data_IF_703255073117
#
_entry.id   IF_703255073117
#
_cell.length_a   1.000
_cell.length_b   1.000
_cell.length_c   1.000
_cell.angle_alpha   90.00
_cell.angle_beta   90.00
_cell.angle_gamma   90.00
#
_symmetry.space_group_name_H-M   'P 1'
#
loop_
_entity.id
_entity.type
_entity.pdbx_description
1 polymer ?
#
# COMPACT_ATOMS: atom_id res chain seq x y z
N UNK A 1 -9.35 -12.61 -11.02
CA UNK A 1 -9.31 -13.34 -9.89
C UNK A 1 -10.92 -12.69 -9.59
N UNK A 2 -11.43 -13.49 -8.26
CA UNK A 2 -12.33 -13.91 -7.65
C UNK A 2 -12.57 -13.04 -6.59
N UNK A 3 -13.81 -11.99 -6.80
CA UNK A 3 -14.27 -11.22 -5.64
C UNK A 3 -14.91 -12.03 -4.64
N UNK A 4 -14.52 -11.15 -3.52
CA UNK A 4 -15.46 -12.13 -2.25
C UNK A 4 -15.92 -10.70 -1.56
N UNK A 5 -17.63 -11.02 -0.95
CA UNK A 5 -17.91 -9.90 -0.02
C UNK A 5 -18.24 -11.10 1.32
N UNK A 6 -17.24 -10.70 2.63
CA UNK A 6 -16.77 -11.44 3.37
C UNK A 6 -17.66 -10.27 4.47
N UNK A 7 -18.09 -11.42 5.80
CA UNK A 7 -18.17 -10.44 7.37
C UNK A 7 -17.04 -10.95 8.03
N UNK A 8 -16.61 -10.22 8.44
CA UNK A 8 -14.69 -10.23 8.91
C UNK A 8 -14.69 -10.02 10.44
N UNK A 9 -14.19 -10.18 11.78
CA UNK A 9 -14.17 -9.93 13.06
C UNK A 9 -12.99 -9.42 13.47
N UNK A 10 -13.00 -8.41 13.79
CA UNK A 10 -12.48 -7.47 14.52
C UNK A 10 -11.55 -8.44 14.95
N UNK A 11 -10.14 -8.37 15.69
CA UNK A 11 -9.50 -8.96 16.11
C UNK A 11 -8.72 -8.22 16.96
N UNK A 12 -8.31 -6.85 16.15
CA UNK A 12 -7.07 -6.06 16.83
C UNK A 12 -7.21 -4.86 16.13
N UNK A 13 -7.34 -3.67 16.70
CA UNK A 13 -8.19 -2.20 16.28
C UNK A 13 -6.34 -1.76 16.98
N UNK A 14 -5.49 -1.54 16.67
CA UNK A 14 -4.33 -0.69 17.28
C UNK A 14 -4.34 1.31 16.87
N UNK A 15 -4.46 2.01 17.38
CA UNK A 15 -4.38 3.30 17.02
C UNK A 15 -2.54 3.62 17.40
N UNK A 16 -1.87 3.40 16.09
CA UNK A 16 -0.47 3.84 16.06
C UNK A 16 0.20 4.99 16.37
N UNK A 17 -0.76 6.12 15.85
CA UNK A 17 -0.23 7.49 16.20
C UNK A 17 -1.80 8.14 15.69
N UNK A 18 -1.38 9.13 16.24
CA UNK A 18 -3.11 10.18 16.23
C UNK A 18 -3.86 10.45 14.83
N UNK A 19 -2.88 9.64 14.02
CA UNK A 19 -3.29 9.72 12.62
C UNK A 19 -3.54 8.54 12.02
N UNK A 20 -3.05 7.57 12.95
CA UNK A 20 -3.27 6.13 11.80
C UNK A 20 -3.64 4.73 12.79
N UNK A 21 -3.95 3.96 12.64
CA UNK A 21 -4.76 3.22 12.93
C UNK A 21 -4.26 1.97 12.32
N UNK A 22 -4.43 0.41 12.51
CA UNK A 22 -4.04 -0.94 12.27
C UNK A 22 -5.13 -1.40 12.56
N UNK A 23 -6.10 -1.63 11.90
CA UNK A 23 -7.85 -2.60 11.65
C UNK A 23 -6.76 -4.37 11.55
N UNK A 24 -6.50 -5.35 12.17
CA UNK A 24 -6.76 -6.59 11.95
C UNK A 24 -7.86 -7.45 11.44
N UNK A 25 -8.72 -8.11 10.91
CA UNK A 25 -9.75 -8.92 10.65
C UNK A 25 -9.66 -10.39 10.24
N UNK A 26 -10.23 -11.00 11.33
CA UNK A 26 -10.41 -12.65 11.14
C UNK A 26 -11.31 -12.90 9.90
N UNK A 27 -11.35 -13.90 9.20
CA UNK A 27 -12.13 -14.77 8.72
C UNK A 27 -12.50 -16.34 9.41
N UNK A 28 -13.18 -16.65 9.74
CA UNK A 28 -14.20 -17.89 10.24
C UNK A 28 -13.54 -18.98 9.16
N UNK A 29 -14.12 -18.37 7.72
CA UNK A 29 -13.37 -19.40 6.58
C UNK A 29 -11.72 -18.98 5.91
N UNK A 30 -11.17 -20.49 5.48
CA UNK A 30 -10.02 -19.52 4.80
C UNK A 30 -10.23 -18.03 4.08
N UNK A 31 -9.21 -17.77 4.47
CA UNK A 31 -9.26 -16.71 3.56
C UNK A 31 -8.86 -16.37 1.81
N UNK A 32 -9.70 -15.46 1.21
CA UNK A 32 -9.25 -16.27 -0.47
C UNK A 32 -7.47 -15.45 -0.65
N UNK A 33 -6.92 -16.41 -1.93
CA UNK A 33 -5.63 -15.59 -2.33
C UNK A 33 -5.56 -14.14 -2.51
N UNK A 34 -4.80 -13.20 -2.02
CA UNK A 34 -4.62 -12.15 -2.15
C UNK A 34 -3.03 -11.85 -2.58
N UNK A 35 -3.01 -10.87 -3.42
CA UNK A 35 -1.55 -10.67 -4.06
C UNK A 35 -0.87 -8.84 -3.48
N UNK A 36 -0.32 -9.14 -3.06
CA UNK A 36 0.56 -8.03 -2.73
C UNK A 36 0.50 -6.32 -3.82
N UNK A 37 -0.27 -5.61 -3.28
CA UNK A 37 -0.71 -4.45 -3.79
C UNK A 37 -2.25 -4.39 -4.15
N UNK A 38 -3.13 -5.55 -3.68
CA UNK A 38 -4.32 -5.15 -4.59
C UNK A 38 -4.82 -4.57 -2.96
N UNK A 39 -6.31 -3.93 -2.72
CA UNK A 39 -7.11 -3.84 -1.81
C UNK A 39 -8.49 -4.41 -1.55
N UNK A 40 -8.83 -3.32 -0.50
CA UNK A 40 -10.17 -3.84 -0.12
C UNK A 40 -11.31 -2.86 -0.30
N UNK A 41 -12.79 -2.96 0.06
CA UNK A 41 -13.33 -2.07 0.26
C UNK A 41 -14.18 -2.19 1.30
N UNK A 42 -14.04 -1.68 2.44
CA UNK A 42 -14.30 -2.26 3.73
C UNK A 42 -15.29 -0.75 3.95
N UNK A 43 -16.52 -1.88 4.60
CA UNK A 43 -18.18 -1.04 5.02
C UNK A 43 -17.80 -0.05 6.21
N UNK A 44 -18.31 0.97 6.18
CA UNK A 44 -18.33 1.86 7.27
C UNK A 44 -19.92 1.58 7.43
N UNK A 45 -20.18 1.20 9.32
CA UNK A 45 -21.35 1.29 9.82
C UNK A 45 -21.28 2.05 10.84
N UNK A 46 -22.16 2.83 11.34
CA UNK A 46 -22.34 3.73 12.51
C UNK A 46 -21.96 5.10 12.22
N UNK A 47 -21.68 5.41 10.47
CA UNK A 47 -21.33 6.82 10.22
C UNK A 47 -22.54 7.43 9.41
N UNK A 48 -23.31 8.18 10.04
CA UNK A 48 -24.07 8.92 9.01
C UNK A 48 -23.34 9.66 8.14
N UNK A 49 -22.37 9.79 8.06
CA UNK A 49 -21.87 10.86 6.79
C UNK A 49 -21.20 9.97 5.71
N UNK A 50 -20.72 8.81 5.96
CA UNK A 50 -20.37 7.87 5.25
C UNK A 50 -21.43 6.71 4.02
N UNK A 51 -21.30 6.92 3.41
CA UNK A 51 -22.53 6.30 2.42
C UNK A 51 -21.47 5.27 1.41
N UNK A 52 -20.29 5.41 1.15
CA UNK A 52 -19.30 4.50 0.41
C UNK A 52 -18.19 3.57 1.59
N UNK A 53 -18.12 2.59 0.78
CA UNK A 53 -16.99 1.41 1.45
C UNK A 53 -15.65 2.79 1.25
N UNK A 54 -14.90 1.93 1.92
CA UNK A 54 -13.36 2.67 1.95
C UNK A 54 -12.56 1.83 1.54
N UNK A 55 -12.00 2.38 -0.33
CA UNK A 55 -10.75 1.66 -0.24
C UNK A 55 -9.82 1.98 0.14
N UNK A 56 -9.44 0.59 0.64
CA UNK A 56 -8.17 0.27 1.58
C UNK A 56 -6.83 -0.69 1.17
N UNK A 57 -5.78 -0.61 1.03
CA UNK A 57 -4.98 -1.41 0.90
C UNK A 57 -4.72 -2.56 1.79
N UNK A 58 -4.43 -3.62 1.23
CA UNK A 58 -4.23 -5.01 1.99
C UNK A 58 -2.86 -4.77 2.55
N UNK A 59 -2.32 -4.30 3.82
CA UNK A 59 -1.16 -4.21 4.54
C UNK A 59 -0.31 -5.78 4.63
N UNK A 60 -1.02 -6.66 5.31
CA UNK A 60 -0.58 -7.84 5.52
C UNK A 60 -1.58 -8.71 5.33
N UNK A 61 -1.32 -9.96 5.03
CA UNK A 61 -2.18 -11.05 5.30
C UNK A 61 -1.86 -12.25 6.17
N UNK A 62 -1.90 -12.60 7.40
CA UNK A 62 -0.89 -13.64 8.50
C UNK A 62 -2.10 -14.67 8.00
N UNK A 63 -1.53 -15.90 7.27
CA UNK A 63 -2.39 -17.11 6.92
C UNK A 63 -2.33 -18.23 7.86
N UNK A 64 -1.72 -17.68 9.13
CA UNK A 64 -1.51 -18.71 10.18
C UNK A 64 -2.89 -18.06 11.36
N UNK A 65 -2.89 -16.97 11.55
CA UNK A 65 -4.27 -16.48 12.51
C UNK A 65 -5.62 -16.57 11.33
N UNK A 66 -5.29 -16.37 9.95
CA UNK A 66 -6.45 -16.09 9.05
C UNK A 66 -6.86 -15.25 8.82
N UNK A 67 -6.15 -14.05 9.13
CA UNK A 67 -6.32 -12.66 9.36
C UNK A 67 -5.63 -11.64 7.86
N UNK A 68 -6.58 -10.61 8.00
CA UNK A 68 -5.71 -9.98 6.69
C UNK A 68 -5.81 -7.88 7.84
N UNK A 69 -4.64 -7.50 7.11
CA UNK A 69 -4.54 -6.04 8.25
C UNK A 69 -4.83 -5.33 7.02
N UNK A 70 -4.73 -3.90 7.64
CA UNK A 70 -5.36 -2.80 7.24
C UNK A 70 -4.60 -1.81 7.86
N UNK A 71 -3.80 -1.24 7.49
CA UNK A 71 -3.23 0.26 7.95
C UNK A 71 -3.80 1.28 7.28
N UNK A 72 -4.50 2.41 8.52
CA UNK A 72 -5.69 3.11 7.86
C UNK A 72 -5.35 4.47 7.97
N UNK A 73 -5.24 5.68 7.27
CA UNK A 73 -4.52 7.32 7.69
C UNK A 73 -6.58 7.68 8.05
N UNK A 74 -6.10 8.40 9.05
CA UNK A 74 -6.98 9.05 9.52
C UNK A 74 -7.69 10.54 8.85
N UNK A 75 -8.38 10.30 7.79
CA UNK A 75 -8.12 11.84 7.10
C UNK A 75 -9.43 12.11 6.94
N UNK A 76 -10.43 11.26 7.26
CA UNK A 76 -12.29 11.86 6.89
C UNK A 76 -13.01 10.57 8.01
N UNK A 77 -14.09 10.94 8.07
CA UNK A 77 -15.18 10.75 9.24
C UNK A 77 -15.31 8.72 9.04
N UNK A 78 -15.25 8.51 7.76
CA UNK A 78 -15.36 6.58 7.43
C UNK A 78 -13.65 6.63 8.08
N UNK A 79 -12.96 6.63 7.74
CA UNK A 79 -11.67 6.40 8.54
C UNK A 79 -11.23 6.70 9.80
N UNK A 80 -11.90 7.48 10.36
CA UNK A 80 -12.27 7.68 11.76
C UNK A 80 -12.72 7.22 12.83
N UNK A 81 -14.23 6.17 11.98
CA UNK A 81 -14.82 5.51 12.53
C UNK A 81 -14.75 4.10 12.20
N UNK A 82 -13.83 3.42 11.12
CA UNK A 82 -12.91 2.40 11.12
C UNK A 82 -11.69 2.91 12.55
N UNK A 83 -11.29 3.60 12.88
CA UNK A 83 -10.31 3.46 13.73
C UNK A 83 -11.19 3.35 15.25
N UNK A 84 -12.16 3.58 15.48
CA UNK A 84 -12.88 3.42 16.38
C UNK A 84 -13.72 2.16 16.94
N UNK A 85 -13.73 0.96 15.97
CA UNK A 85 -14.30 -0.07 16.02
C UNK A 85 -14.04 -1.39 17.18
N UNK A 86 -14.62 -1.54 17.85
CA UNK A 86 -14.11 -2.77 18.59
C UNK A 86 -13.76 -4.02 18.32
N UNK A 87 -12.75 -4.43 18.92
CA UNK A 87 -12.75 -6.50 19.07
C UNK A 87 -13.73 -7.23 19.41
N UNK A 88 -14.40 -7.88 18.20
CA UNK A 88 -15.47 -8.50 18.10
C UNK A 88 -16.46 -7.83 17.54
N UNK A 89 -15.99 -6.50 17.02
CA UNK A 89 -17.42 -6.49 15.83
C UNK A 89 -17.30 -7.09 14.72
N UNK A 90 -17.78 -6.87 13.32
CA UNK A 90 -17.84 -8.05 12.82
C UNK A 90 -18.43 -6.58 11.55
N UNK A 91 -17.22 -6.74 10.35
CA UNK A 91 -16.77 -5.64 9.66
C UNK A 91 -17.33 -6.31 7.75
N UNK A 92 -17.97 -5.49 7.34
CA UNK A 92 -18.34 -6.62 5.90
C UNK A 92 -17.38 -5.70 5.12
N UNK A 93 -16.63 -6.78 4.28
CA UNK A 93 -15.51 -6.20 3.34
C UNK A 93 -16.02 -7.19 1.97
N UNK A 94 -15.62 -6.41 1.05
CA UNK A 94 -14.90 -6.77 -0.17
C UNK A 94 -13.50 -6.75 -0.43
N UNK A 95 -13.24 -8.23 -0.72
CA UNK A 95 -11.75 -8.23 -1.27
C UNK A 95 -11.86 -9.62 -2.00
N UNK A 96 -10.46 -9.90 -2.82
CA UNK A 96 -9.31 -9.00 -3.12
C UNK A 96 -10.08 -8.07 -4.07
N UNK A 97 -9.61 -6.84 -4.73
CA UNK A 97 -9.98 -6.05 -5.33
C UNK A 97 -8.60 -5.62 -6.24
N UNK A 98 -8.61 -5.55 -7.15
CA UNK A 98 -7.54 -4.82 -8.17
C UNK A 98 -6.30 -5.65 -8.52
N UNK A 99 -5.33 -5.36 -9.45
CA UNK A 99 -4.04 -6.31 -9.35
C UNK A 99 -2.71 -5.58 -8.23
N UNK A 100 -2.17 -6.93 -8.37
CA UNK A 100 -1.11 -6.88 -7.30
C UNK A 100 0.05 -6.54 -8.38
N UNK A 101 1.23 -6.01 -7.38
CA UNK A 101 2.40 -5.86 -7.75
C UNK A 101 2.65 -7.01 -8.63
N UNK A 102 4.19 -6.99 -9.67
CA UNK A 102 4.76 -8.20 -10.90
C UNK A 102 5.96 -8.86 -9.82
N UNK A 103 5.62 -10.06 -9.48
CA UNK A 103 6.90 -10.95 -8.79
C UNK A 103 7.95 -10.81 -9.56
N UNK A 104 9.43 -10.54 -9.62
CA UNK A 104 9.94 -11.15 -10.44
C UNK A 104 10.28 -12.76 -10.39
N UNK A 105 10.99 -12.95 -11.81
CA UNK A 105 10.85 -14.33 -12.35
C UNK A 105 11.92 -14.64 -11.30
N UNK A 106 12.86 -14.15 -11.20
CA UNK A 106 14.25 -15.12 -10.39
C UNK A 106 14.24 -14.22 -8.99
N UNK A 107 15.03 -14.71 -8.06
CA UNK A 107 15.70 -14.08 -6.89
C UNK A 107 16.57 -13.09 -7.31
N UNK A 108 16.34 -12.09 -6.92
CA UNK A 108 16.65 -10.63 -6.58
C UNK A 108 17.64 -9.95 -5.28
N UNK A 109 18.53 -9.32 -4.98
CA UNK A 109 18.70 -8.28 -4.14
C UNK A 109 18.71 -7.25 -4.37
N UNK A 110 18.53 -6.86 -5.30
CA UNK A 110 18.22 -5.52 -6.62
C UNK A 110 17.22 -4.89 -6.40
N UNK A 111 16.07 -5.42 -5.38
CA UNK A 111 15.11 -4.50 -5.22
C UNK A 111 14.32 -3.67 -4.21
N UNK A 112 14.02 -2.72 -4.39
CA UNK A 112 13.84 -1.40 -3.91
C UNK A 112 12.41 -1.12 -3.81
N UNK A 113 11.97 -1.20 -2.54
CA UNK A 113 10.38 -1.08 -2.17
C UNK A 113 10.48 0.80 -1.60
N UNK A 114 9.64 1.62 -2.00
CA UNK A 114 9.68 2.88 -1.73
C UNK A 114 8.62 3.15 -1.42
N UNK A 115 8.05 3.31 0.10
CA UNK A 115 6.96 3.84 0.82
C UNK A 115 7.00 5.09 1.36
N UNK A 116 5.82 5.54 1.21
CA UNK A 116 5.61 7.17 1.50
C UNK A 116 4.01 7.51 2.78
N UNK A 117 4.22 7.85 3.78
CA UNK A 117 3.09 7.76 4.81
C UNK A 117 2.09 6.71 4.58
N UNK A 118 1.18 6.95 4.70
CA UNK A 118 0.13 5.13 4.28
C UNK A 118 0.55 4.53 2.99
N UNK A 119 1.35 5.14 2.31
CA UNK A 119 1.87 4.55 0.98
C UNK A 119 2.36 2.97 1.55
N UNK A 120 3.14 3.03 2.70
CA UNK A 120 4.09 2.39 3.14
C UNK A 120 3.24 0.76 3.31
N UNK A 121 1.75 0.70 3.52
CA UNK A 121 1.03 -0.29 3.86
C UNK A 121 0.93 -1.14 3.01
N UNK A 122 1.05 -1.22 1.39
CA UNK A 122 0.90 -2.03 0.31
C UNK A 122 2.68 -2.93 0.34
N UNK A 123 3.61 -1.91 0.82
CA UNK A 123 4.88 -2.43 0.44
C UNK A 123 5.45 -3.58 1.65
N UNK A 124 4.30 -3.61 2.92
CA UNK A 124 4.90 -4.77 4.27
C UNK A 124 4.44 -6.05 3.36
N UNK A 125 3.56 -6.16 3.03
CA UNK A 125 2.88 -7.77 2.26
C UNK A 125 3.78 -7.93 0.89
N UNK A 126 4.36 -6.92 0.31
CA UNK A 126 5.15 -7.34 -1.01
C UNK A 126 6.51 -7.93 -0.22
N UNK A 127 7.25 -6.81 0.28
CA UNK A 127 8.28 -7.38 1.19
C UNK A 127 8.16 -8.90 1.72
N UNK A 128 7.26 -9.43 2.33
CA UNK A 128 6.98 -10.28 2.62
C UNK A 128 6.81 -11.84 1.69
N UNK A 129 6.37 -11.52 0.64
CA UNK A 129 6.14 -12.45 -0.57
C UNK A 129 7.38 -12.34 -1.04
N UNK A 130 8.14 -11.60 -1.24
CA UNK A 130 9.57 -11.63 -1.97
C UNK A 130 10.35 -11.86 -0.94
N UNK A 131 10.47 -11.97 0.16
CA UNK A 131 11.22 -12.35 1.09
C UNK A 131 11.04 -14.02 0.99
N UNK A 132 9.75 -14.36 1.13
CA UNK A 132 9.52 -16.44 1.11
C UNK A 132 9.61 -16.18 -0.56
N UNK A 133 9.68 -16.09 -1.42
CA UNK A 133 10.37 -16.39 -2.74
C UNK A 133 12.08 -16.40 -2.73
N UNK A 134 12.42 -15.80 -1.69
CA UNK A 134 14.05 -15.53 -1.59
C UNK A 134 14.62 -14.67 -2.12
N UNK A 135 13.75 -13.63 -2.33
CA UNK A 135 14.38 -12.25 -2.86
C UNK A 135 15.06 -11.77 -1.50
N UNK A 136 16.24 -10.43 -1.31
CA UNK A 136 16.41 -9.61 -0.44
C UNK A 136 15.83 -8.09 -0.86
N UNK A 137 14.77 -7.45 -0.44
CA UNK A 137 14.03 -6.42 -0.70
C UNK A 137 14.90 -5.15 0.28
N UNK A 138 15.28 -4.05 -0.32
CA UNK A 138 15.61 -3.20 0.02
C UNK A 138 14.54 -2.25 0.63
N UNK A 139 14.15 -1.70 1.92
CA UNK A 139 12.71 -0.61 1.81
C UNK A 139 13.15 0.71 2.23
N UNK A 140 12.90 1.82 1.39
CA UNK A 140 12.67 2.96 1.96
C UNK A 140 11.90 3.85 2.01
N UNK A 141 11.89 3.78 3.26
CA UNK A 141 10.28 4.47 3.96
C UNK A 141 10.38 5.87 4.31
N UNK A 142 9.27 7.14 3.77
CA UNK A 142 9.71 8.29 3.63
C UNK A 142 8.32 8.71 4.76
N UNK A 143 8.66 10.02 5.58
CA UNK A 143 7.61 10.46 6.61
C UNK A 143 8.19 11.74 6.33
N UNK A 144 7.00 12.51 7.07
CA UNK A 144 7.14 13.68 7.70
C UNK A 144 8.11 13.85 8.92
N UNK A 145 7.96 13.29 9.74
CA UNK A 145 8.66 13.04 11.37
C UNK A 145 8.95 11.70 11.56
N UNK A 146 9.91 11.64 12.72
CA UNK A 146 9.78 9.94 13.09
C UNK A 146 8.77 8.94 13.59
N UNK A 147 7.72 9.94 14.53
CA UNK A 147 6.19 9.43 15.12
C UNK A 147 5.52 8.83 13.14
N UNK A 148 5.43 9.67 11.85
CA UNK A 148 4.61 8.95 11.05
C UNK A 148 5.92 7.80 10.07
N UNK A 149 6.93 7.15 10.93
CA UNK A 149 7.55 6.13 10.55
C UNK A 149 7.15 4.80 11.25
N UNK A 150 6.14 4.08 10.39
CA UNK A 150 5.19 2.91 11.16
C UNK A 150 5.47 1.71 10.62
N UNK A 151 5.51 0.42 11.71
CA UNK A 151 6.07 -0.78 11.22
C UNK A 151 7.32 -1.12 10.90
N UNK A 152 8.40 0.20 11.77
CA UNK A 152 9.16 -0.18 11.36
C UNK A 152 10.18 -1.61 11.57
N UNK A 153 9.77 -2.49 13.15
CA UNK A 153 10.33 -3.78 13.36
C UNK A 153 10.02 -4.67 12.24
N UNK A 154 8.41 -4.90 11.38
CA UNK A 154 7.99 -5.65 11.09
C UNK A 154 8.57 -5.39 9.25
N UNK A 155 8.73 -4.54 8.94
CA UNK A 155 9.51 -4.28 8.06
C UNK A 155 10.91 -5.24 8.20
N UNK A 156 11.92 -4.56 8.84
CA UNK A 156 13.10 -5.11 9.57
C UNK A 156 13.15 -6.61 9.61
N UNK A 157 12.02 -7.02 9.41
CA UNK A 157 12.30 -8.84 9.72
C UNK A 157 11.76 -9.16 8.18
N UNK A 158 11.99 -8.61 7.42
CA UNK A 158 11.86 -9.01 5.69
C UNK A 158 13.32 -8.53 4.46
N UNK A 159 13.46 -7.39 5.11
CA UNK A 159 14.61 -6.85 4.47
C UNK A 159 15.41 -5.36 5.50
N UNK A 160 16.52 -5.03 4.26
CA UNK A 160 17.17 -4.01 4.71
C UNK A 160 16.06 -2.60 4.59
N UNK A 161 16.30 -1.81 5.85
CA UNK A 161 15.46 -0.84 6.02
C UNK A 161 15.43 0.27 6.23
N UNK A 162 15.33 1.24 5.70
CA UNK A 162 16.57 3.09 5.20
C UNK A 162 15.08 3.70 5.18
N UNK A 163 15.38 5.27 6.07
CA UNK A 163 14.71 5.71 6.14
C UNK A 163 14.94 7.21 5.97
N UNK A 164 13.62 8.11 5.34
CA UNK A 164 13.68 9.66 5.46
C UNK A 164 12.89 10.20 6.06
N UNK A 165 13.28 11.36 6.68
CA UNK A 165 12.04 11.70 7.29
C UNK A 165 11.96 14.00 6.98
N UNK A 166 11.35 14.38 6.57
CA UNK A 166 11.14 15.89 6.21
C UNK A 166 11.88 16.85 7.35
N UNK A 167 12.37 16.16 8.70
CA UNK A 167 12.36 17.03 9.74
C UNK A 167 13.53 16.89 9.85
N UNK A 168 14.38 15.74 9.48
CA UNK A 168 15.55 15.17 9.92
C UNK A 168 15.56 14.15 11.53
N UNK A 169 13.83 13.82 12.17
CA UNK A 169 14.58 13.36 13.05
C UNK A 169 14.23 11.77 13.27
N UNK A 170 14.66 11.32 12.11
CA UNK A 170 15.16 10.07 12.33
C UNK A 170 15.29 9.27 10.25
N UNK A 171 16.23 9.49 10.31
CA UNK A 171 17.31 8.54 8.98
C UNK A 171 17.85 9.91 8.53
N UNK A 172 17.87 9.65 7.48
CA UNK A 172 18.88 10.87 6.35
C UNK A 172 17.74 12.07 6.32
N UNK A 173 17.78 13.15 6.29
CA UNK A 173 16.69 14.24 6.00
C UNK A 173 16.56 14.25 4.92
N UNK A 174 15.37 14.86 4.48
CA UNK A 174 14.92 15.10 2.84
C UNK A 174 13.69 13.76 2.10
N UNK A 175 13.71 13.92 1.13
CA UNK A 175 13.12 13.27 0.71
C UNK A 175 13.28 11.84 0.29
N UNK A 176 12.81 10.49 0.02
CA UNK A 176 13.36 9.36 -0.47
C UNK A 176 14.00 9.10 -1.92
N UNK A 177 13.76 10.11 -2.17
CA UNK A 177 14.66 10.44 -3.66
C UNK A 177 16.24 10.92 -3.69
N UNK A 178 16.29 11.74 -2.43
CA UNK A 178 17.86 12.03 -1.78
C UNK A 178 18.35 11.39 -1.34
N UNK A 179 17.66 10.03 -0.69
CA UNK A 179 18.95 9.09 0.27
C UNK A 179 19.84 8.48 -0.77
N UNK A 180 21.26 8.54 0.03
CA UNK A 180 22.28 8.09 0.00
C UNK A 180 22.30 6.44 -0.52
N UNK A 181 21.33 6.04 -0.05
CA UNK A 181 21.21 4.26 -0.65
C UNK A 181 21.07 4.41 -2.23
N UNK A 182 20.58 5.52 -3.15
CA UNK A 182 20.13 5.40 -3.89
C UNK A 182 21.87 5.77 -4.90
N UNK A 183 22.72 6.22 -4.45
CA UNK A 183 23.95 6.50 -5.12
C UNK A 183 24.88 5.13 -4.89
N UNK A 184 24.79 4.15 -3.92
CA UNK A 184 25.71 3.10 -3.29
C UNK A 184 24.99 1.93 -3.84
N UNK A 185 23.55 1.72 -4.33
CA UNK A 185 23.16 0.43 -4.43
C UNK A 185 22.38 0.70 -6.09
N UNK A 186 22.77 0.05 -7.09
CA UNK A 186 21.96 -0.36 -8.52
C UNK A 186 20.69 -1.77 -8.13
N UNK A 187 19.74 -0.63 -8.18
CA UNK A 187 18.34 -1.39 -8.46
C UNK A 187 17.94 -1.27 -9.59
N UNK A 188 17.15 -2.71 -9.47
CA UNK A 188 16.85 -2.71 -11.29
C UNK A 188 15.31 -3.29 -11.20
N UNK A 189 14.55 -3.54 -9.64
CA UNK A 189 13.32 -2.76 -10.05
C UNK A 189 12.67 -1.99 -8.86
N UNK A 190 12.15 -1.20 -8.83
CA UNK A 190 11.91 -0.01 -8.03
C UNK A 190 9.93 -0.44 -7.92
N UNK A 191 9.51 -0.35 -7.08
CA UNK A 191 8.04 -0.25 -6.18
C UNK A 191 7.53 0.50 -5.43
N UNK A 192 6.48 1.32 -5.65
CA UNK A 192 5.91 2.47 -4.95
C UNK A 192 4.57 2.85 -4.85
N UNK A 193 4.62 3.38 -3.34
CA UNK A 193 3.48 3.66 -3.10
C UNK A 193 3.52 4.77 -2.09
N UNK A 194 2.32 5.92 -2.37
CA UNK A 194 2.36 7.30 -1.67
C UNK A 194 1.93 8.24 -1.82
N UNK A 195 2.19 9.40 -1.60
CA UNK A 195 1.78 10.66 -2.00
C UNK A 195 2.49 10.93 -3.75
N UNK A 196 1.15 11.23 -4.38
CA UNK A 196 1.43 11.51 -5.97
C UNK A 196 3.06 12.67 -6.14
N UNK A 197 3.06 13.59 -5.59
CA UNK A 197 4.73 13.84 -5.80
C UNK A 197 5.69 13.08 -5.15
N UNK A 198 5.83 12.04 -4.50
CA UNK A 198 7.03 11.25 -4.20
C UNK A 198 7.15 10.36 -5.17
N UNK A 199 5.75 9.59 -5.70
CA UNK A 199 5.56 8.70 -6.95
C UNK A 199 6.21 9.21 -8.12
N UNK A 200 5.64 10.44 -8.22
CA UNK A 200 6.32 11.03 -9.72
C UNK A 200 7.90 10.94 -9.66
N UNK A 201 9.00 11.54 -8.36
CA UNK A 201 9.52 11.61 -8.54
C UNK A 201 10.82 10.39 -8.69
N UNK A 202 10.50 9.26 -7.88
CA UNK A 202 10.52 8.13 -7.70
C UNK A 202 10.60 7.17 -9.42
N UNK A 203 9.58 7.67 -10.06
CA UNK A 203 9.32 7.28 -11.33
C UNK A 203 10.15 7.83 -12.39
N UNK A 204 10.70 9.12 -11.70
CA UNK A 204 11.32 10.14 -12.77
C UNK A 204 12.93 9.44 -12.45
N UNK A 205 13.71 8.97 -11.21
CA UNK A 205 14.67 8.46 -10.94
C UNK A 205 14.80 6.93 -11.58
N UNK A 206 13.62 6.29 -11.41
CA UNK A 206 13.29 4.71 -12.10
C UNK A 206 14.16 5.45 -13.67
N UNK A 207 13.55 5.98 -14.64
CA UNK A 207 13.54 6.15 -16.01
C UNK A 207 15.06 7.02 -15.81
N UNK A 208 15.60 7.86 -15.41
CA UNK A 208 16.94 8.61 -15.60
C UNK A 208 17.89 7.11 -15.39
N UNK A 209 17.78 6.51 -14.73
CA UNK A 209 18.49 5.18 -14.28
C UNK A 209 18.42 3.69 -15.27
N UNK A 210 17.21 3.79 -15.85
CA UNK A 210 16.47 2.45 -17.10
C UNK A 210 16.44 1.50 -15.46
N UNK A 211 15.64 1.98 -14.76
CA UNK A 211 15.31 0.58 -14.20
C UNK A 211 13.56 0.91 -14.24
N UNK A 212 13.17 -0.61 -14.19
CA UNK A 212 11.75 -0.81 -14.11
C UNK A 212 11.15 -0.88 -12.93
N UNK A 213 10.12 0.24 -13.00
CA UNK A 213 9.54 0.79 -11.88
C UNK A 213 7.94 0.26 -11.84
N UNK A 214 7.05 0.19 -11.02
CA UNK A 214 5.87 0.02 -10.62
C UNK A 214 5.31 0.89 -9.36
N UNK A 215 4.21 1.10 -9.90
CA UNK A 215 3.48 1.91 -8.75
C UNK A 215 1.78 1.90 -8.51
N UNK A 216 1.66 2.13 -7.40
CA UNK A 216 0.10 1.51 -6.75
C UNK A 216 -0.55 2.74 -6.53
N UNK A 217 -1.49 3.24 -7.31
CA UNK A 217 -1.88 4.64 -7.33
C UNK A 217 -3.21 4.63 -6.49
N UNK A 218 -3.76 5.83 -5.57
CA UNK A 218 -4.51 5.91 -4.65
C UNK A 218 -5.74 7.18 -5.23
N UNK A 219 -6.14 6.10 -6.08
CA UNK A 219 -7.60 7.12 -6.50
C UNK A 219 -8.79 7.06 -5.74
N UNK A 220 -9.68 8.18 -5.85
CA UNK A 220 -10.73 8.24 -5.38
C UNK A 220 -11.93 7.17 -6.06
N UNK A 221 -12.65 6.19 -5.34
CA UNK A 221 -13.24 4.83 -5.66
C UNK A 221 -14.49 4.92 -5.13
N UNK A 222 -15.39 4.76 -5.85
CA UNK A 222 -17.15 4.25 -5.37
C UNK A 222 -17.57 2.75 -4.91
N UNK A 223 -17.01 2.09 -6.13
CA UNK A 223 -17.90 0.57 -6.59
C UNK A 223 -16.19 -0.12 -6.51
N UNK A 224 -14.95 0.41 -6.44
CA UNK A 224 -14.33 -1.00 -6.39
C UNK A 224 -14.11 -1.96 -7.71
N UNK A 225 -14.88 -2.34 -8.82
CA UNK A 225 -15.29 -3.03 -9.43
C UNK A 225 -15.10 -2.86 -10.76
N UNK A 226 -14.82 -1.39 -11.01
CA UNK A 226 -14.91 -1.00 -12.48
C UNK A 226 -16.57 -0.23 -12.89
N UNK A 227 -17.16 -0.53 -12.67
CA UNK A 227 -18.61 -0.15 -13.19
C UNK A 227 -18.93 1.06 -12.91
N UNK A 228 -18.49 2.19 -12.22
CA UNK A 228 -18.82 3.52 -11.81
C UNK A 228 -18.07 4.71 -12.80
N UNK A 229 -16.36 3.91 -12.93
CA UNK A 229 -15.64 5.11 -14.01
C UNK A 229 -15.27 6.11 -12.68
N UNK A 230 -15.50 6.38 -11.31
CA UNK A 230 -15.12 7.01 -10.25
C UNK A 230 -13.78 7.17 -10.00
N UNK A 231 -12.62 6.41 -10.37
CA UNK A 231 -11.48 5.94 -10.44
C UNK A 231 -10.63 5.84 -11.53
N UNK A 232 -11.08 6.30 -12.68
CA UNK A 232 -10.40 6.49 -14.23
C UNK A 232 -9.27 7.29 -14.08
N UNK A 233 -7.97 7.04 -14.17
CA UNK A 233 -6.99 7.68 -14.42
C UNK A 233 -6.31 8.01 -16.23
N UNK A 234 -5.88 8.79 -16.67
CA UNK A 234 -5.68 9.06 -18.14
C UNK A 234 -4.28 8.39 -18.12
N UNK A 235 -3.93 7.46 -19.19
CA UNK A 235 -2.91 6.40 -19.04
C UNK A 235 -2.68 6.58 -20.39
N UNK A 236 -0.99 6.06 -21.31
CA UNK A 236 -0.75 5.95 -22.24
C UNK A 236 -1.20 4.87 -23.27
N UNK A 237 -1.91 3.93 -22.48
CA UNK A 237 -2.88 2.94 -22.85
C UNK A 237 -4.62 3.27 -23.12
N UNK A 238 -4.71 5.13 -22.27
CA UNK A 238 -6.24 5.26 -22.39
C UNK A 238 -6.72 5.30 -20.64
N UNK A 239 -8.33 5.61 -21.01
CA UNK A 239 -8.28 5.63 -19.76
C UNK A 239 -8.82 4.15 -18.93
N UNK A 240 -7.82 4.08 -17.95
CA UNK A 240 -8.19 3.15 -17.09
C UNK A 240 -8.79 3.75 -15.47
N UNK A 241 -9.86 1.92 -15.33
CA UNK A 241 -10.17 2.12 -13.56
C UNK A 241 -8.92 1.51 -12.47
N UNK A 242 -8.64 2.32 -12.27
CA UNK A 242 -7.58 2.28 -11.32
C UNK A 242 -7.96 1.05 -10.57
N UNK A 243 -9.31 1.09 -9.90
CA UNK A 243 -9.57 -0.26 -9.29
C UNK A 243 -9.92 -1.73 -10.01
N UNK A 244 -9.31 -1.64 -11.56
CA UNK A 244 -9.69 -2.88 -12.23
C UNK A 244 -8.36 -2.98 -12.87
N UNK A 245 -7.91 -1.98 -13.76
CA UNK A 245 -6.92 -2.11 -14.30
C UNK A 245 -5.78 -2.21 -13.45
N UNK A 246 -5.54 -1.03 -12.30
CA UNK A 246 -4.74 -0.95 -11.50
C UNK A 246 -5.13 -1.76 -9.82
N UNK A 247 -4.43 -1.23 -8.95
CA UNK A 247 -4.23 -0.38 -8.26
C UNK A 247 -2.61 -0.04 -8.98
N UNK A 248 -1.99 -1.26 -9.15
CA UNK A 248 -0.54 -1.40 -9.59
C UNK A 248 -0.31 -1.08 -11.52
N UNK A 249 0.69 -0.57 -11.49
CA UNK A 249 0.86 0.21 -12.64
C UNK A 249 2.37 -0.01 -12.94
N UNK A 250 2.55 -0.36 -14.33
CA UNK A 250 4.12 -0.07 -14.74
C UNK A 250 4.04 1.01 -15.14
N UNK A 251 5.12 1.91 -14.71
CA UNK A 251 5.05 3.29 -15.08
C UNK A 251 6.23 3.07 -16.25
N UNK A 252 5.25 3.50 -17.31
CA UNK A 252 5.41 4.51 -18.37
C UNK A 252 5.26 5.57 -17.76
N UNK A 253 6.49 7.16 -18.38
CA UNK A 253 6.44 7.72 -17.70
C UNK A 253 5.11 8.63 -17.95
N UNK A 254 3.93 8.45 -18.67
CA UNK A 254 3.44 9.51 -19.13
C UNK A 254 2.19 9.24 -18.41
N UNK A 255 1.91 8.10 -17.65
CA UNK A 255 1.14 8.00 -16.56
C UNK A 255 0.78 8.79 -15.14
N UNK A 256 1.96 9.07 -14.89
CA UNK A 256 2.02 10.60 -13.72
C UNK A 256 2.38 11.66 -14.28
N UNK A 257 1.40 12.23 -15.66
CA UNK A 257 1.74 13.82 -15.83
C UNK A 257 0.56 14.59 -15.46
N UNK A 258 1.16 15.27 -14.16
CA UNK A 258 0.50 16.50 -13.67
C UNK A 258 -0.98 17.12 -14.81
N UNK A 259 -1.68 17.51 -14.65
CA UNK A 259 -2.61 18.15 -14.79
C UNK A 259 -2.40 19.22 -14.16
#
# INVERSE_FOLDING_TARGET
>A
MKKFILDLTVTENLKLHANYALLKLASQSPLPEMLPGQFAEIRVDGSPTTFLRRPISINYVDRQRNEVWFLIQLVGDGTRRLAEVANGEIINVVLPLGNGFTMPENPSDKLLLVGGGVGTAPMLYLGEQLAKSGNKPTFLLGARTDKDLLQLDEFAAYGEVYTTTEDGSHGEKGYVTQHSILDKVKFEQIYTCGPKPMMMAVAKYAKSNNINCEVSLENRMACGVGACLCCVENTDEGHLCVCKEGPVFTVSYTHLRAH
#
